data_IF_156516878105
#
_entry.id   IF_156516878105
#
_cell.length_a   1.000
_cell.length_b   1.000
_cell.length_c   1.000
_cell.angle_alpha   90.00
_cell.angle_beta   90.00
_cell.angle_gamma   90.00
#
_symmetry.space_group_name_H-M   'P 1'
#
loop_
_entity.id
_entity.type
_entity.pdbx_description
1 polymer ?
#
# COMPACT_ATOMS: atom_id res chain seq x y z
N UNK A 1 6.52 0.02 19.59
CA UNK A 1 5.97 -0.97 19.50
C UNK A 1 7.16 -2.63 19.77
N UNK A 2 7.36 -3.32 20.43
CA UNK A 2 7.80 -4.16 20.42
C UNK A 2 7.61 -4.99 18.85
N UNK A 3 8.55 -5.35 17.56
CA UNK A 3 8.61 -6.06 16.66
C UNK A 3 7.93 -7.61 16.76
N UNK A 4 6.82 -7.53 17.01
CA UNK A 4 5.88 -8.93 16.69
C UNK A 4 5.45 -9.19 15.82
N UNK A 5 5.28 -10.59 15.31
CA UNK A 5 4.57 -11.30 14.50
C UNK A 5 3.24 -11.35 15.11
N UNK A 6 2.10 -11.07 14.68
CA UNK A 6 0.84 -11.79 15.43
C UNK A 6 0.99 -13.03 14.89
N UNK A 7 0.56 -14.02 16.91
CA UNK A 7 0.79 -15.33 16.18
C UNK A 7 -0.78 -15.86 15.58
N UNK A 8 -0.34 -17.18 14.90
CA UNK A 8 -0.98 -18.14 14.23
C UNK A 8 -2.75 -18.50 14.56
N UNK A 9 -2.84 -18.30 15.94
CA UNK A 9 -3.89 -19.00 17.27
C UNK A 9 -4.93 -17.59 17.25
N UNK A 10 -4.18 -16.33 17.42
CA UNK A 10 -4.83 -14.84 17.04
C UNK A 10 -5.36 -14.57 16.00
N UNK A 11 -4.58 -15.18 14.81
CA UNK A 11 -5.03 -14.95 13.30
C UNK A 11 -6.30 -15.57 13.08
N UNK A 12 -6.22 -16.81 13.36
CA UNK A 12 -7.68 -17.76 13.14
C UNK A 12 -8.41 -17.31 13.53
N UNK A 13 -8.54 -17.07 14.81
CA UNK A 13 -9.66 -16.73 15.82
C UNK A 13 -11.01 -14.94 15.27
N UNK A 14 -9.50 -14.03 15.06
CA UNK A 14 -10.04 -13.17 13.96
C UNK A 14 -10.41 -13.14 12.92
N UNK A 15 -10.04 -14.42 12.20
CA UNK A 15 -11.05 -14.79 10.58
C UNK A 15 -11.97 -15.10 11.01
N UNK A 16 -12.07 -16.21 12.21
CA UNK A 16 -13.51 -17.41 13.07
C UNK A 16 -14.45 -16.29 12.87
N UNK A 17 -14.20 -15.02 13.55
CA UNK A 17 -15.40 -13.98 14.61
C UNK A 17 -15.87 -13.10 13.41
N UNK A 18 -14.87 -12.77 12.14
CA UNK A 18 -15.15 -11.79 11.09
C UNK A 18 -15.88 -12.67 10.14
N UNK A 19 -15.52 -13.94 10.06
CA UNK A 19 -16.56 -14.72 9.17
C UNK A 19 -17.89 -14.67 9.60
N UNK A 20 -18.47 -15.04 10.77
CA UNK A 20 -19.62 -14.44 11.18
C UNK A 20 -19.84 -13.08 11.00
N UNK A 21 -19.95 -12.09 11.27
CA UNK A 21 -19.93 -10.87 10.58
C UNK A 21 -20.17 -10.54 8.64
N UNK A 22 -20.00 -11.86 8.33
CA UNK A 22 -20.02 -11.77 6.41
C UNK A 22 -18.71 -10.44 6.06
N UNK A 23 -17.69 -10.37 6.94
CA UNK A 23 -16.37 -9.82 6.63
C UNK A 23 -16.04 -9.97 4.46
N UNK A 24 -15.97 -8.94 4.10
CA UNK A 24 -16.10 -9.08 2.24
C UNK A 24 -14.70 -9.58 1.89
N UNK A 25 -14.04 -8.01 2.95
CA UNK A 25 -12.54 -8.21 2.26
C UNK A 25 -11.26 -7.65 3.64
N UNK A 26 -9.91 -8.37 3.58
CA UNK A 26 -9.49 -8.14 4.57
C UNK A 26 -7.91 -7.73 4.21
N UNK A 27 -7.06 -6.71 4.76
CA UNK A 27 -5.87 -6.37 4.47
C UNK A 27 -5.09 -6.69 5.58
N UNK A 28 -3.72 -7.67 5.07
CA UNK A 28 -3.10 -8.41 6.05
C UNK A 28 -1.67 -7.37 6.22
N UNK A 29 -1.98 -6.03 6.21
CA UNK A 29 -1.10 -5.03 7.30
C UNK A 29 -1.48 -3.92 7.29
N UNK A 30 -1.05 -3.33 8.43
CA UNK A 30 -1.27 -1.70 8.55
C UNK A 30 0.18 -1.01 8.94
N UNK A 31 0.87 -1.58 10.10
CA UNK A 31 2.32 -1.67 9.71
C UNK A 31 3.25 -2.66 10.04
N UNK A 32 4.45 -2.41 9.54
CA UNK A 32 5.67 -3.50 8.88
C UNK A 32 5.37 -3.99 7.20
N UNK A 33 5.78 -5.00 7.63
CA UNK A 33 6.23 -5.61 5.88
C UNK A 33 5.71 -6.73 6.26
N UNK A 34 4.66 -7.52 5.42
CA UNK A 34 3.67 -8.87 5.23
C UNK A 34 4.72 -9.63 5.19
N UNK A 35 5.52 -9.81 4.21
CA UNK A 35 6.53 -10.80 3.95
C UNK A 35 7.11 -11.56 4.97
N UNK A 36 7.51 -10.50 6.23
CA UNK A 36 8.56 -10.72 7.32
C UNK A 36 7.60 -11.92 7.93
N UNK A 37 6.85 -12.04 7.83
CA UNK A 37 5.71 -13.55 8.32
C UNK A 37 5.97 -14.47 7.56
N UNK A 38 7.03 -15.59 8.22
CA UNK A 38 7.14 -16.74 7.41
C UNK A 38 5.86 -17.36 6.92
N UNK A 39 4.26 -17.13 7.73
CA UNK A 39 3.07 -17.50 7.93
C UNK A 39 2.17 -17.24 7.07
N UNK A 40 2.75 -16.37 6.28
CA UNK A 40 1.54 -14.88 5.82
C UNK A 40 0.89 -16.00 4.56
N UNK A 41 1.01 -16.49 3.53
CA UNK A 41 0.85 -17.46 2.83
C UNK A 41 -0.14 -18.44 3.25
N UNK A 42 0.14 -19.08 4.87
CA UNK A 42 -0.94 -19.90 5.73
C UNK A 42 -1.72 -19.17 6.37
N UNK A 43 -1.81 -17.66 6.68
CA UNK A 43 -2.93 -17.03 6.92
C UNK A 43 -3.54 -16.68 5.61
N UNK A 44 -3.09 -16.67 4.33
CA UNK A 44 -3.84 -16.10 3.52
C UNK A 44 -4.54 -17.30 2.56
N UNK A 45 -4.03 -18.78 3.00
CA UNK A 45 -5.30 -19.94 2.84
C UNK A 45 -6.18 -20.32 3.69
N UNK A 46 -6.06 -19.73 5.21
CA UNK A 46 -7.04 -19.91 6.08
C UNK A 46 -8.06 -18.99 5.84
N UNK A 47 -7.86 -17.86 5.41
CA UNK A 47 -8.42 -16.74 4.90
C UNK A 47 -9.79 -17.50 4.23
N UNK A 48 -8.91 -17.33 3.03
CA UNK A 48 -9.72 -18.15 1.76
C UNK A 48 -10.72 -19.28 2.20
N UNK A 49 -9.97 -20.37 2.90
CA UNK A 49 -11.13 -21.37 3.29
C UNK A 49 -11.84 -20.79 4.08
N UNK A 50 -11.75 -19.87 4.93
CA UNK A 50 -13.20 -19.50 5.71
C UNK A 50 -13.80 -18.62 4.78
N UNK A 51 -14.41 -18.61 3.79
CA UNK A 51 -15.03 -17.45 2.23
C UNK A 51 -14.45 -16.39 2.28
N UNK A 52 -13.51 -15.18 3.05
CA UNK A 52 -13.06 -14.08 2.63
C UNK A 52 -12.86 -14.03 1.10
N UNK A 53 -13.44 -12.72 0.67
CA UNK A 53 -13.95 -12.75 -0.79
C UNK A 53 -12.55 -12.03 -0.97
N UNK A 54 -11.73 -11.74 -0.55
CA UNK A 54 -10.95 -10.57 -1.43
C UNK A 54 -9.86 -10.43 0.16
N UNK A 55 -8.52 -10.82 -0.26
CA UNK A 55 -7.67 -10.78 0.87
C UNK A 55 -6.36 -10.02 -0.09
N UNK A 56 -5.97 -9.19 0.96
CA UNK A 56 -5.10 -8.00 0.10
C UNK A 56 -3.95 -7.98 1.35
N UNK A 57 -2.42 -7.81 0.52
CA UNK A 57 -1.32 -7.52 0.86
C UNK A 57 -0.73 -6.35 0.52
N UNK A 58 -0.37 -5.26 1.16
CA UNK A 58 1.05 -4.66 0.53
C UNK A 58 2.46 -4.69 1.25
N UNK A 59 3.36 -4.73 0.32
CA UNK A 59 4.58 -5.16 0.24
C UNK A 59 5.56 -4.17 -0.07
N UNK A 60 6.89 -4.10 0.66
CA UNK A 60 8.22 -2.99 -0.03
C UNK A 60 9.04 -3.84 -0.79
N UNK A 61 8.67 -5.46 -1.27
CA UNK A 61 8.72 -6.21 -2.10
C UNK A 61 10.64 -6.80 -1.91
N UNK A 62 10.83 -6.50 -0.91
CA UNK A 62 12.87 -6.65 -0.60
C UNK A 62 12.62 -8.44 -0.62
N UNK A 63 11.95 -8.48 0.43
CA UNK A 63 11.77 -10.14 0.33
C UNK A 63 11.14 -11.13 -1.06
N UNK A 64 10.60 -10.39 -2.02
CA UNK A 64 9.65 -11.00 -2.82
C UNK A 64 11.06 -11.80 -3.90
N UNK A 65 11.24 -13.15 -3.47
CA UNK A 65 12.24 -14.53 -4.19
C UNK A 65 11.13 -15.21 -5.08
N UNK A 66 11.55 -15.84 -5.87
CA UNK A 66 11.20 -16.34 -6.71
C UNK A 66 10.28 -17.87 -5.76
N UNK A 67 10.91 -18.29 -4.57
CA UNK A 67 10.04 -19.25 -3.82
C UNK A 67 9.10 -18.83 -3.20
N UNK A 68 9.20 -17.16 -2.43
CA UNK A 68 8.12 -16.24 -2.17
C UNK A 68 6.99 -15.98 -2.66
N UNK A 69 7.40 -15.51 -4.29
CA UNK A 69 6.62 -15.37 -5.24
C UNK A 69 5.88 -16.37 -5.46
N UNK A 70 6.26 -17.64 -5.70
CA UNK A 70 5.45 -18.70 -6.12
C UNK A 70 4.03 -18.98 -5.19
N UNK A 71 4.69 -18.97 -3.95
CA UNK A 71 4.14 -19.59 -2.63
C UNK A 71 2.70 -18.06 -2.72
N UNK A 72 2.91 -17.18 -2.70
CA UNK A 72 1.87 -16.27 -2.66
C UNK A 72 0.92 -16.25 -3.56
N UNK A 73 1.55 -16.55 -5.41
CA UNK A 73 0.21 -16.76 -5.95
C UNK A 73 0.12 -18.47 -5.72
N UNK A 74 0.14 -18.97 -5.19
CA UNK A 74 -0.47 -20.41 -5.48
C UNK A 74 -1.02 -19.91 -3.51
N UNK A 75 -1.29 -19.06 -3.27
CA UNK A 75 -2.07 -19.41 -1.99
C UNK A 75 -3.46 -18.44 -1.43
N UNK A 76 -3.88 -17.89 -3.02
CA UNK A 76 -5.27 -17.75 -3.27
C UNK A 76 -5.16 -16.41 -3.09
N UNK A 77 -4.01 -15.47 -2.86
CA UNK A 77 -4.03 -13.80 -2.70
C UNK A 77 -4.72 -13.52 -3.97
N UNK A 78 -5.61 -12.37 -3.59
CA UNK A 78 -6.96 -11.68 -4.33
C UNK A 78 -5.68 -10.21 -5.11
N UNK A 79 -5.02 -9.83 -4.46
CA UNK A 79 -3.80 -8.65 -4.59
C UNK A 79 -2.68 -8.61 -3.68
N UNK A 80 -2.01 -7.75 -4.19
CA UNK A 80 -0.27 -7.51 -4.35
C UNK A 80 -0.27 -6.16 -4.87
N UNK A 81 0.13 -5.11 -3.70
CA UNK A 81 -0.05 -4.10 -3.94
C UNK A 81 1.60 -3.83 -3.22
N UNK A 82 2.53 -3.49 -4.59
CA UNK A 82 3.61 -3.05 -4.47
C UNK A 82 4.14 -1.51 -3.89
N UNK A 83 5.01 -1.06 -3.05
CA UNK A 83 5.55 0.16 -2.55
C UNK A 83 6.24 0.45 -3.01
N UNK A 84 6.79 1.26 -3.96
CA UNK A 84 7.83 1.82 -4.89
C UNK A 84 8.52 3.46 -4.85
N UNK A 85 9.02 4.05 -4.37
CA UNK A 85 8.68 5.81 -4.37
C UNK A 85 10.15 6.03 -4.84
N UNK A 86 9.66 6.44 -6.12
CA UNK A 86 10.85 7.14 -7.48
C UNK A 86 10.56 6.24 -8.57
N UNK A 87 11.04 7.62 -9.50
CA UNK A 87 10.93 6.96 -11.34
C UNK A 87 12.64 6.40 -11.47
N UNK A 88 12.99 6.82 -10.62
CA UNK A 88 14.81 6.72 -10.86
C UNK A 88 15.10 6.09 -9.84
N UNK A 89 16.35 5.38 -9.97
CA UNK A 89 17.31 4.63 -8.59
C UNK A 89 17.72 5.44 -7.87
N UNK A 90 18.15 7.20 -7.91
CA UNK A 90 18.62 8.17 -7.06
C UNK A 90 17.80 8.23 -6.28
N UNK A 91 16.05 8.59 -6.36
CA UNK A 91 15.07 9.05 -5.52
C UNK A 91 14.87 7.90 -5.00
N UNK A 92 14.53 6.43 -5.54
CA UNK A 92 14.36 5.69 -4.48
C UNK A 92 15.31 5.00 -3.55
N UNK A 93 16.65 4.78 -3.95
CA UNK A 93 17.29 4.82 -2.79
C UNK A 93 17.21 5.85 -1.91
N UNK A 94 17.14 7.07 -2.27
CA UNK A 94 16.79 8.43 -1.13
C UNK A 94 15.58 7.73 -0.39
N UNK A 95 14.67 7.87 -1.12
CA UNK A 95 13.49 7.48 -0.24
C UNK A 95 13.32 6.52 0.32
N UNK A 96 14.05 5.31 -0.10
CA UNK A 96 13.63 3.93 0.87
C UNK A 96 15.17 3.00 1.01
N UNK A 97 15.95 4.13 1.95
CA UNK A 97 17.69 3.69 2.10
C UNK A 97 17.27 2.32 2.92
N UNK A 98 16.21 1.58 3.47
CA UNK A 98 16.11 0.25 4.52
C UNK A 98 16.64 0.37 5.23
N UNK A 99 16.21 -0.21 6.59
CA UNK A 99 16.98 -0.50 7.67
C UNK A 99 18.18 -1.42 7.22
N UNK A 100 18.55 -2.28 6.32
CA UNK A 100 20.46 -2.35 6.15
C UNK A 100 20.87 -2.12 4.90
N UNK A 101 20.14 -1.19 4.40
CA UNK A 101 21.01 -0.75 2.81
C UNK A 101 20.62 -1.58 1.67
N UNK A 102 20.07 -3.16 2.28
CA UNK A 102 19.91 -4.00 1.30
C UNK A 102 18.83 -3.58 0.44
N UNK A 103 18.02 -2.63 0.39
CA UNK A 103 16.60 -2.41 -0.53
C UNK A 103 17.36 -1.52 -1.11
N UNK A 104 17.93 -1.83 -2.25
CA UNK A 104 18.15 -1.32 -3.84
C UNK A 104 16.77 -1.39 -4.70
N UNK A 105 16.98 -0.20 -5.54
CA UNK A 105 15.95 -0.03 -6.75
C UNK A 105 15.64 -0.97 -7.75
N UNK A 106 17.78 -1.73 -8.20
CA UNK A 106 17.55 -2.53 -8.32
C UNK A 106 17.46 -4.17 -8.04
N UNK A 107 17.26 -4.50 -6.91
CA UNK A 107 16.83 -5.19 -6.33
C UNK A 107 14.99 -5.61 -6.27
N UNK A 108 14.72 -4.80 -6.14
CA UNK A 108 13.07 -4.66 -5.63
C UNK A 108 12.68 -4.40 -7.14
N UNK A 109 12.83 -3.66 -8.19
CA UNK A 109 12.85 -3.24 -9.51
C UNK A 109 12.54 -5.23 -10.23
N UNK A 110 14.06 -5.39 -10.04
CA UNK A 110 13.95 -7.27 -10.55
C UNK A 110 13.05 -8.08 -9.94
N UNK A 111 13.00 -7.91 -8.64
CA UNK A 111 11.88 -8.86 -7.73
C UNK A 111 10.59 -8.59 -7.89
N UNK A 112 9.56 -7.77 -8.47
CA UNK A 112 8.71 -7.31 -8.80
C UNK A 112 8.73 -7.70 -10.53
N UNK A 113 9.55 -7.58 -11.09
CA UNK A 113 9.94 -8.01 -12.46
C UNK A 113 9.23 -9.50 -12.68
N UNK A 114 10.20 -10.35 -11.92
CA UNK A 114 10.14 -11.54 -11.44
C UNK A 114 9.13 -12.51 -10.90
N UNK A 115 8.18 -11.74 -10.53
CA UNK A 115 6.81 -11.79 -9.80
C UNK A 115 6.43 -11.88 -10.88
N UNK A 116 6.18 -10.77 -11.91
CA UNK A 116 4.84 -10.95 -12.95
C UNK A 116 5.10 -12.13 -13.93
N UNK A 117 6.72 -12.45 -14.10
CA UNK A 117 7.37 -13.10 -14.95
C UNK A 117 6.55 -14.99 -14.31
N UNK A 118 6.82 -14.55 -13.18
CA UNK A 118 6.09 -16.06 -12.64
C UNK A 118 4.66 -16.01 -12.88
N UNK A 119 3.72 -15.23 -12.56
CA UNK A 119 2.33 -15.41 -12.69
C UNK A 119 2.10 -15.77 -14.01
N UNK A 120 2.37 -15.15 -15.14
CA UNK A 120 2.39 -15.27 -16.57
C UNK A 120 2.69 -16.98 -16.56
N UNK A 121 3.79 -17.40 -15.97
CA UNK A 121 4.21 -18.95 -15.88
C UNK A 121 3.57 -19.76 -16.14
N UNK A 122 3.06 -19.28 -14.99
CA UNK A 122 1.84 -19.95 -14.04
C UNK A 122 0.35 -20.21 -14.63
N UNK A 123 -0.06 -18.99 -15.31
CA UNK A 123 -0.82 -18.21 -16.22
C UNK A 123 -2.22 -18.61 -15.09
N UNK A 124 -1.54 -17.57 -13.97
CA UNK A 124 -2.63 -17.43 -12.47
C UNK A 124 -3.02 -15.59 -13.01
N UNK A 125 -4.16 -15.74 -13.16
CA UNK A 125 -5.11 -14.73 -13.39
C UNK A 125 -4.94 -13.80 -11.74
N UNK A 126 -4.70 -14.38 -10.82
CA UNK A 126 -4.20 -13.58 -9.35
C UNK A 126 -3.14 -14.28 -8.59
N UNK A 127 -2.44 -13.14 -7.80
CA UNK A 127 -2.88 -11.92 -7.70
C UNK A 127 -2.90 -10.78 -8.75
N UNK A 128 -3.86 -10.10 -8.24
CA UNK A 128 -4.01 -8.63 -9.21
C UNK A 128 -2.82 -7.74 -8.67
N UNK A 129 -1.73 -7.36 -9.36
CA UNK A 129 -0.78 -6.57 -9.00
C UNK A 129 -1.04 -5.31 -9.29
N UNK A 130 -0.62 -4.27 -8.06
CA UNK A 130 -0.40 -2.66 -8.16
C UNK A 130 0.58 -2.49 -7.83
N UNK A 131 1.09 -1.53 -8.20
CA UNK A 131 2.53 -0.60 -7.55
C UNK A 131 1.86 0.95 -7.16
N UNK A 132 2.12 1.90 -6.04
CA UNK A 132 2.20 2.68 -5.72
C UNK A 132 3.23 3.75 -5.36
N UNK A 133 3.61 4.94 -5.76
CA UNK A 133 4.40 6.05 -5.34
C UNK A 133 3.95 6.86 -4.85
N UNK A 134 4.59 7.04 -3.76
CA UNK A 134 4.03 8.43 -3.15
C UNK A 134 4.46 9.69 -3.60
N UNK A 135 3.50 10.63 -3.76
CA UNK A 135 4.00 11.74 -4.56
C UNK A 135 4.30 13.01 -3.26
N UNK A 136 5.98 12.95 -3.40
CA UNK A 136 6.44 14.47 -2.69
C UNK A 136 7.14 15.69 -3.53
N UNK A 137 7.96 16.16 -3.06
CA UNK A 137 8.82 16.95 -3.52
C UNK A 137 9.55 16.32 -4.81
N UNK A 138 10.34 15.20 -4.07
CA UNK A 138 11.05 14.26 -4.53
C UNK A 138 10.81 13.68 -6.07
N UNK A 139 9.67 12.98 -5.90
CA UNK A 139 8.77 11.81 -6.97
C UNK A 139 7.90 12.87 -8.24
N UNK A 140 7.58 14.15 -7.64
CA UNK A 140 6.86 14.87 -8.88
C UNK A 140 7.19 14.52 -9.65
N UNK A 141 8.44 15.38 -10.14
CA UNK A 141 9.34 15.24 -11.57
C UNK A 141 9.87 13.70 -12.20
N UNK A 142 9.11 12.99 -11.25
CA UNK A 142 9.66 11.22 -11.98
C UNK A 142 8.31 10.49 -11.88
N UNK A 143 6.47 11.13 -12.35
CA UNK A 143 5.67 10.59 -12.63
C UNK A 143 5.60 9.37 -13.74
N UNK A 144 6.29 10.55 -14.97
CA UNK A 144 6.40 9.67 -16.19
C UNK A 144 7.25 8.51 -16.10
N UNK A 145 8.11 8.43 -15.42
CA UNK A 145 9.54 7.33 -15.40
C UNK A 145 8.89 6.49 -14.95
N UNK A 146 7.98 7.01 -13.74
CA UNK A 146 7.72 5.78 -12.80
C UNK A 146 6.27 4.51 -13.66
N UNK A 147 5.71 5.53 -14.46
CA UNK A 147 4.69 4.61 -14.95
C UNK A 147 5.27 4.23 -16.42
N UNK A 148 6.52 4.52 -17.08
CA UNK A 148 7.42 3.66 -17.85
C UNK A 148 7.85 2.26 -17.81
N UNK A 149 8.45 3.12 -16.54
CA UNK A 149 9.10 1.66 -15.40
C UNK A 149 7.95 0.00 -15.34
N UNK A 150 6.91 0.69 -14.93
CA UNK A 150 5.73 -0.30 -14.43
C UNK A 150 4.36 -0.93 -15.18
N UNK A 151 4.12 0.22 -16.42
CA UNK A 151 2.94 -0.22 -17.13
C UNK A 151 2.90 -1.70 -18.20
N UNK A 152 4.06 -2.13 -17.83
CA UNK A 152 4.24 -3.58 -18.50
C UNK A 152 4.10 -4.93 -18.08
N UNK A 153 4.30 -4.05 -16.58
CA UNK A 153 4.83 -5.24 -15.49
C UNK A 153 3.78 -5.85 -14.75
N UNK A 154 3.18 -4.68 -14.62
CA UNK A 154 1.72 -4.76 -12.84
C UNK A 154 0.54 -4.21 -13.57
N UNK A 155 -0.48 -4.62 -13.15
CA UNK A 155 -1.97 -4.51 -13.96
C UNK A 155 -2.58 -2.99 -13.38
N UNK A 156 -2.01 -2.48 -12.27
CA UNK A 156 -2.12 -1.09 -11.80
C UNK A 156 -0.99 -0.43 -11.37
N UNK A 157 -0.88 0.73 -11.82
CA UNK A 157 0.16 1.87 -11.87
C UNK A 157 -0.47 3.33 -10.87
N UNK A 158 -0.23 3.50 -9.64
CA UNK A 158 -0.79 4.39 -9.04
C UNK A 158 0.22 5.60 -8.55
N UNK A 159 -0.11 6.66 -8.69
CA UNK A 159 0.82 7.87 -7.80
C UNK A 159 -0.35 7.84 -6.51
N UNK A 160 0.09 8.49 -5.54
CA UNK A 160 -1.18 8.53 -3.88
C UNK A 160 -0.30 9.60 -3.88
N UNK A 161 -1.27 10.66 -3.20
CA UNK A 161 -0.71 11.87 -2.37
C UNK A 161 -0.21 11.53 -1.55
N UNK A 162 0.96 12.01 -1.03
CA UNK A 162 1.02 12.23 0.66
C UNK A 162 -0.02 12.36 1.73
N UNK A 163 -0.32 11.48 2.54
CA UNK A 163 -1.20 11.94 3.58
C UNK A 163 -0.42 11.40 4.63
N UNK A 164 -0.12 12.86 5.78
CA UNK A 164 0.49 12.97 7.54
C UNK A 164 -0.31 11.91 8.13
N UNK A 165 -0.13 10.84 8.54
CA UNK A 165 -0.98 10.20 9.12
C UNK A 165 -0.09 10.03 10.67
N UNK A 166 -0.72 11.00 11.35
CA UNK A 166 -0.13 11.78 12.86
C UNK A 166 0.45 12.59 12.89
N UNK A 167 1.68 12.94 12.25
CA UNK A 167 2.23 14.88 11.96
C UNK A 167 3.89 14.25 13.17
N UNK A 168 4.24 13.41 12.15
CA UNK A 168 5.71 12.57 13.03
C UNK A 168 7.06 13.34 11.93
N UNK A 169 6.25 13.99 10.76
CA UNK A 169 7.87 15.12 10.42
C UNK A 169 7.13 15.97 9.83
N UNK A 170 7.47 17.44 11.03
CA UNK A 170 8.02 18.48 11.17
C UNK A 170 7.38 19.50 9.89
N UNK A 171 8.99 18.99 8.98
CA UNK A 171 9.24 19.42 7.81
C UNK A 171 7.90 19.61 7.15
N UNK A 172 7.18 18.30 6.90
CA UNK A 172 6.28 18.71 5.89
C UNK A 172 5.21 19.10 5.91
N UNK A 173 4.85 19.19 7.80
CA UNK A 173 3.64 19.43 8.05
C UNK A 173 3.52 21.35 7.17
N UNK A 174 4.72 22.69 7.10
CA UNK A 174 4.54 23.63 6.66
C UNK A 174 4.54 23.61 5.49
N UNK A 175 5.11 22.80 4.49
CA UNK A 175 4.86 22.48 2.86
C UNK A 175 3.62 21.89 2.40
N UNK A 176 2.64 20.98 3.06
CA UNK A 176 1.85 20.89 2.95
C UNK A 176 0.57 21.46 3.61
N UNK A 177 0.59 22.11 4.59
CA UNK A 177 -0.34 23.14 4.65
C UNK A 177 -0.33 24.05 4.02
N UNK A 178 0.96 25.00 3.33
CA UNK A 178 1.33 25.60 2.55
C UNK A 178 0.60 25.58 0.96
N UNK A 179 1.13 23.95 0.76
CA UNK A 179 0.25 23.56 -0.40
C UNK A 179 -1.46 23.64 -0.54
N UNK A 180 -1.54 23.25 0.41
CA UNK A 180 -2.56 23.07 1.10
C UNK A 180 -3.97 23.80 1.09
N UNK A 181 -3.11 25.10 1.02
CA UNK A 181 -3.77 26.94 0.96
C UNK A 181 -3.86 26.94 0.02
N UNK A 182 -2.51 26.95 -1.33
CA UNK A 182 -2.44 27.18 -2.62
C UNK A 182 -3.64 26.20 -3.38
N UNK A 183 -3.96 25.24 -2.78
CA UNK A 183 -5.14 24.60 -3.79
C UNK A 183 -6.40 24.67 -2.95
N UNK A 184 -6.58 25.46 -1.73
CA UNK A 184 -7.89 25.42 -1.87
C UNK A 184 -8.07 27.12 -2.16
N UNK A 185 -7.20 27.87 -2.39
CA UNK A 185 -7.63 29.32 -1.94
C UNK A 185 -7.97 29.59 -3.75
N UNK A 186 -7.70 28.52 -4.75
CA UNK A 186 -8.41 28.23 -6.03
C UNK A 186 -9.78 27.92 -5.85
N UNK A 187 -10.91 28.68 -6.50
CA UNK A 187 -12.31 28.78 -5.94
C UNK A 187 -12.98 27.52 -6.66
N UNK A 188 -12.58 26.89 -7.32
CA UNK A 188 -12.73 25.89 -8.21
C UNK A 188 -12.41 24.20 -7.30
N UNK A 189 -11.89 24.17 -6.41
CA UNK A 189 -11.64 23.01 -5.67
C UNK A 189 -12.40 22.94 -4.07
N UNK A 190 -13.17 23.84 -3.54
CA UNK A 190 -13.68 24.01 -2.37
C UNK A 190 -15.04 23.51 -2.04
N UNK A 191 -15.23 22.30 -3.22
CA UNK A 191 -16.79 21.67 -3.25
C UNK A 191 -16.09 20.49 -3.49
N UNK A 192 -14.83 20.24 -3.55
CA UNK A 192 -14.43 18.59 -4.04
C UNK A 192 -13.76 18.53 -2.45
N UNK A 193 -13.21 18.87 -1.92
CA UNK A 193 -12.13 18.65 -1.22
C UNK A 193 -12.92 18.03 0.23
N UNK A 194 -12.33 16.76 1.08
CA UNK A 194 -12.75 16.81 2.16
C UNK A 194 -12.14 17.55 3.65
N UNK A 195 -11.39 18.77 3.37
CA UNK A 195 -11.02 20.12 4.18
C UNK A 195 -11.02 21.17 3.82
N UNK A 196 -11.43 21.75 5.13
CA UNK A 196 -11.92 23.38 4.94
C UNK A 196 -10.61 24.24 5.64
N UNK A 197 -10.04 25.35 4.79
CA UNK A 197 -8.97 26.08 5.85
C UNK A 197 -9.91 27.72 5.67
N UNK A 198 -9.58 27.38 7.59
CA UNK A 198 -10.30 29.06 7.92
C UNK A 198 -9.43 30.00 7.89
N UNK A 199 -9.79 31.19 7.61
CA UNK A 199 -8.91 32.54 8.05
C UNK A 199 -8.08 32.56 8.74
N UNK A 200 -8.02 32.07 9.70
CA UNK A 200 -7.10 31.70 11.19
C UNK A 200 -5.84 30.48 10.57
N UNK A 201 -6.06 29.93 9.76
CA UNK A 201 -5.10 28.78 9.07
C UNK A 201 -5.54 27.87 9.46
N UNK A 202 -6.20 27.23 10.05
CA UNK A 202 -6.77 26.02 10.71
C UNK A 202 -7.52 25.40 10.18
N UNK A 203 -6.91 23.96 9.61
CA UNK A 203 -7.46 22.63 9.00
C UNK A 203 -9.25 22.21 9.74
N UNK A 204 -10.34 22.21 9.04
CA UNK A 204 -11.50 21.51 9.56
C UNK A 204 -11.88 20.46 8.34
N UNK A 205 -12.43 19.61 9.02
CA UNK A 205 -12.72 18.73 7.82
C UNK A 205 -14.48 19.39 7.49
N UNK A 206 -14.48 19.29 6.21
CA UNK A 206 -15.43 19.88 5.35
C UNK A 206 -17.11 19.06 5.90
N UNK A 207 -18.02 19.67 5.78
CA UNK A 207 -19.17 19.67 5.89
C UNK A 207 -19.76 18.54 4.58
N UNK A 208 -19.15 18.42 3.61
CA UNK A 208 -19.10 17.68 2.21
C UNK A 208 -18.46 16.86 2.70
N UNK A 209 -17.62 16.48 3.56
CA UNK A 209 -16.86 14.92 3.52
C UNK A 209 -18.21 13.47 3.93
N UNK A 210 -17.92 12.85 3.12
CA UNK A 210 -18.54 11.48 2.93
C UNK A 210 -17.95 10.54 3.78
N UNK A 211 -18.75 9.51 4.60
CA UNK A 211 -18.03 8.54 5.29
C UNK A 211 -17.47 7.53 4.71
N UNK A 212 -16.16 7.39 5.10
CA UNK A 212 -14.89 6.55 4.17
C UNK A 212 -15.65 5.18 4.16
N UNK A 213 -15.82 4.73 2.81
CA UNK A 213 -16.65 3.60 2.17
C UNK A 213 -16.08 2.29 3.01
N UNK A 214 -14.58 2.13 2.99
CA UNK A 214 -13.64 1.04 3.53
C UNK A 214 -14.44 0.74 4.56
N UNK A 215 -14.41 1.71 5.82
CA UNK A 215 -14.89 1.40 7.00
C UNK A 215 -16.10 0.17 7.14
N UNK A 216 -17.03 0.31 6.22
CA UNK A 216 -17.79 -0.79 6.05
C UNK A 216 -17.90 -2.06 5.22
N UNK A 217 -16.66 -1.71 4.35
CA UNK A 217 -16.16 -2.91 3.03
C UNK A 217 -15.16 -3.60 3.61
N UNK A 218 -14.43 -3.55 4.87
CA UNK A 218 -12.96 -3.72 4.63
C UNK A 218 -11.88 -3.44 5.93
N UNK A 219 -11.92 -5.12 6.63
CA UNK A 219 -11.25 -5.08 7.58
C UNK A 219 -9.59 -5.02 7.64
N UNK A 220 -9.16 -4.21 8.63
CA UNK A 220 -7.15 -4.11 8.78
C UNK A 220 -6.72 -5.06 9.51
N UNK A 221 -5.91 -5.87 9.41
CA UNK A 221 -5.52 -6.49 10.16
C UNK A 221 -4.16 -6.21 10.70
N UNK A 222 -3.73 -6.29 12.03
CA UNK A 222 -1.91 -5.76 12.27
C UNK A 222 -1.11 -6.48 13.04
#
# INVERSE_FOLDING_TARGET
TPDKIMPESMFNQIIDSITEMDVPSIKLNWRGEPLLNPKICDFIKYAKKNKILEVIINTNATQLDEKTSKKLIESGLDQVIFSFDGGTEKTYNAMRPGRFRKNTFDQVFNNIKKFDEIKKKLKSPFPTTKIQMVLTEDTRGEIESFYNLFNDIVDDVTVIQYNERGGAIESLKDTNQKKLKDLIGSDKMAEDTPFMVTADDNIFVSKFRKPCEQLFQRLMIT
#
